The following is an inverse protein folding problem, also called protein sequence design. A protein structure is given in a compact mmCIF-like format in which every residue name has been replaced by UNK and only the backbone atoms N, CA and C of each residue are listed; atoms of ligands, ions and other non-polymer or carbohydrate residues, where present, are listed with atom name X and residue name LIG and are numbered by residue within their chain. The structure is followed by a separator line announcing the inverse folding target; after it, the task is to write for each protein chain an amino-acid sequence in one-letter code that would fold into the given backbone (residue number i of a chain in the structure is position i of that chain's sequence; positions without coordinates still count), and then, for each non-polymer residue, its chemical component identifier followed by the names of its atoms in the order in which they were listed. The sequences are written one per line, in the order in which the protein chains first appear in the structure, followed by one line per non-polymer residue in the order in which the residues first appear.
data_IF_574384684773
#
_entry.id   IF_574384684773
#
_cell.length_a   1.000
_cell.length_b   1.000
_cell.length_c   1.000
_cell.angle_alpha   90.00
_cell.angle_beta   90.00
_cell.angle_gamma   90.00
#
_symmetry.space_group_name_H-M   'P 1'
#
loop_
_entity.id
_entity.type
_entity.pdbx_description
1 polymer ?
#
# COMPACT_ATOMS: atom_id res chain seq x y z
N UNK A 1 -9.79 -11.90 -25.79
CA UNK A 1 -9.95 -12.84 -25.09
C UNK A 1 -9.69 -12.44 -23.17
N UNK A 2 -10.51 -11.66 -23.33
CA UNK A 2 -10.57 -10.98 -21.74
C UNK A 2 -10.34 -12.64 -20.92
N UNK A 3 -8.87 -12.67 -20.47
CA UNK A 3 -8.75 -14.11 -19.09
C UNK A 3 -9.10 -13.12 -18.06
N UNK A 4 -10.52 -13.83 -17.06
CA UNK A 4 -10.56 -13.40 -15.97
C UNK A 4 -9.59 -13.78 -14.99
N UNK A 5 -8.69 -12.51 -14.27
CA UNK A 5 -7.84 -13.00 -13.48
C UNK A 5 -8.30 -12.93 -12.50
N UNK A 6 -8.41 -14.63 -11.91
CA UNK A 6 -9.14 -15.13 -10.25
C UNK A 6 -8.01 -13.77 -9.49
N UNK A 7 -9.34 -12.90 -8.53
CA UNK A 7 -8.57 -12.10 -7.57
C UNK A 7 -8.08 -12.75 -6.56
N UNK A 8 -6.92 -11.76 -6.09
CA UNK A 8 -5.67 -12.17 -5.05
C UNK A 8 -6.18 -12.03 -3.53
N UNK A 9 -7.29 -11.22 -3.86
CA UNK A 9 -8.00 -11.23 -1.86
C UNK A 9 -8.56 -12.59 -1.55
N UNK A 10 -7.70 -12.74 -0.40
CA UNK A 10 -8.60 -13.20 0.92
C UNK A 10 -9.19 -12.84 1.96
N UNK A 11 -9.80 -11.66 1.91
CA UNK A 11 -10.41 -10.81 2.62
C UNK A 11 -10.92 -10.07 2.03
N UNK A 12 -12.69 -9.40 2.21
CA UNK A 12 -13.49 -8.69 1.78
C UNK A 12 -12.69 -7.06 0.94
N UNK A 13 -12.82 -6.90 0.12
CA UNK A 13 -12.44 -5.42 -0.29
C UNK A 13 -13.64 -4.43 0.02
N UNK A 14 -13.16 -3.52 0.67
CA UNK A 14 -14.54 -2.28 0.51
C UNK A 14 -13.50 -1.03 0.81
N UNK A 15 -13.62 -0.02 0.02
CA UNK A 15 -12.84 1.57 0.07
C UNK A 15 -13.24 2.44 1.31
N UNK A 16 -14.71 1.99 1.84
CA UNK A 16 -14.91 2.84 3.18
C UNK A 16 -14.46 1.46 4.18
N UNK A 17 -14.51 0.42 4.14
CA UNK A 17 -13.66 -0.46 5.11
C UNK A 17 -12.34 -0.05 5.21
N UNK A 18 -11.55 -0.10 3.60
CA UNK A 18 -9.66 0.30 4.36
C UNK A 18 -9.74 1.86 4.40
N UNK A 19 -10.24 2.80 3.82
CA UNK A 19 -10.08 4.00 4.36
C UNK A 19 -10.63 4.34 6.29
N UNK A 20 -11.48 3.92 6.90
CA UNK A 20 -11.85 3.60 7.84
C UNK A 20 -10.57 3.32 8.50
N UNK A 21 -9.83 2.80 8.24
CA UNK A 21 -8.46 2.19 8.86
C UNK A 21 -7.55 3.11 9.17
N UNK A 22 -8.22 4.54 8.39
CA UNK A 22 -6.53 5.58 8.12
C UNK A 22 -6.49 6.44 9.33
N UNK A 23 -8.15 6.37 10.09
CA UNK A 23 -8.55 7.02 11.34
C UNK A 23 -7.53 6.94 12.51
N UNK A 24 -6.76 8.40 13.07
CA UNK A 24 -5.74 8.44 14.25
C UNK A 24 -4.32 7.81 13.35
N UNK A 25 -4.27 8.27 12.04
CA UNK A 25 -3.07 6.88 11.61
C UNK A 25 -2.16 7.91 10.64
N UNK A 26 -0.74 7.94 10.11
CA UNK A 26 -0.12 8.70 9.41
C UNK A 26 -1.00 8.92 8.23
N UNK A 27 -1.49 8.01 7.38
CA UNK A 27 -2.40 8.04 6.25
C UNK A 27 -3.43 9.24 6.81
N UNK A 28 -4.27 9.25 7.69
CA UNK A 28 -5.24 10.80 7.85
C UNK A 28 -4.13 11.56 7.91
N UNK A 29 -3.22 11.89 8.46
CA UNK A 29 -2.38 12.80 8.86
C UNK A 29 -1.83 13.11 7.47
N UNK A 30 -1.46 12.57 6.05
CA UNK A 30 -1.26 13.17 5.04
C UNK A 30 -2.18 12.99 3.59
N UNK A 31 -3.40 13.05 4.25
CA UNK A 31 -4.58 12.38 3.71
C UNK A 31 -4.53 11.52 2.52
N UNK A 32 -4.04 10.26 2.68
CA UNK A 32 -3.56 9.28 2.32
C UNK A 32 -4.98 9.05 1.75
N UNK A 33 -5.93 8.38 1.23
CA UNK A 33 -6.83 7.70 0.61
C UNK A 33 -6.92 6.84 -0.25
N UNK A 34 -7.52 5.57 -0.41
CA UNK A 34 -7.59 4.58 -0.88
C UNK A 34 -9.09 4.98 -2.11
N UNK A 35 -8.83 4.76 -3.00
CA UNK A 35 -9.75 5.51 -4.34
C UNK A 35 -10.29 4.41 -5.08
N UNK A 36 -9.38 3.00 -5.71
CA UNK A 36 -9.90 1.81 -6.25
C UNK A 36 -9.06 0.78 -6.46
N UNK A 37 -9.37 -0.56 -6.32
CA UNK A 37 -8.96 -2.03 -6.37
C UNK A 37 -9.61 -2.51 -7.57
N UNK A 38 -8.92 -3.30 -7.65
CA UNK A 38 -9.00 -4.52 -9.40
C UNK A 38 -8.71 -5.75 -8.78
N UNK A 39 -9.05 -7.02 -9.42
CA UNK A 39 -8.68 -8.12 -8.82
C UNK A 39 -7.16 -8.44 -8.62
N UNK A 40 -6.05 -7.71 -9.11
CA UNK A 40 -4.71 -7.86 -8.74
C UNK A 40 -4.21 -6.60 -8.14
N UNK A 41 -4.47 -5.11 -7.75
CA UNK A 41 -3.84 -4.54 -7.79
C UNK A 41 -4.94 -3.44 -7.09
N UNK A 42 -4.21 -2.41 -5.98
CA UNK A 42 -4.62 -1.52 -5.07
C UNK A 42 -4.43 0.17 -5.36
N UNK A 43 -5.57 1.00 -5.55
CA UNK A 43 -5.39 2.58 -5.72
C UNK A 43 -4.92 3.30 -4.29
N UNK A 44 -4.27 4.36 -4.38
CA UNK A 44 -4.68 5.59 -3.21
C UNK A 44 -4.25 6.98 -3.99
N UNK A 45 -4.43 7.62 -3.46
CA UNK A 45 -4.06 9.36 -3.80
C UNK A 45 -3.45 9.87 -2.72
N UNK A 46 -2.48 10.96 -2.99
CA UNK A 46 -2.02 11.69 -1.70
C UNK A 46 -1.71 12.98 -2.16
N UNK A 47 -1.90 14.32 -1.58
CA UNK A 47 -2.14 15.50 -2.15
C UNK A 47 -0.83 15.79 -1.66
N UNK A 48 0.21 16.56 -3.40
CA UNK A 48 0.95 17.23 -3.21
C UNK A 48 1.11 18.57 -2.29
N UNK A 49 1.34 18.86 -0.74
CA UNK A 49 0.99 19.86 -0.01
C UNK A 49 1.85 20.68 1.24
N UNK A 50 1.24 21.54 2.02
CA UNK A 50 2.58 21.80 3.14
C UNK A 50 2.47 20.59 4.10
N UNK A 51 1.98 19.43 3.73
CA UNK A 51 1.91 18.25 4.70
C UNK A 51 2.70 17.14 3.99
N UNK A 52 3.23 17.37 2.65
CA UNK A 52 4.01 16.37 1.93
C UNK A 52 5.05 16.57 1.10
N UNK A 53 5.50 18.26 1.04
CA UNK A 53 6.21 19.06 0.60
C UNK A 53 7.63 18.79 1.72
N UNK A 54 8.79 18.67 0.63
CA UNK A 54 10.40 18.91 1.30
C UNK A 54 10.40 20.63 1.65
N UNK A 55 11.34 20.90 2.16
CA UNK A 55 12.18 22.36 2.33
C UNK A 55 12.06 23.16 1.28
N UNK A 56 11.94 22.50 -0.17
CA UNK A 56 12.30 23.89 -1.23
C UNK A 56 11.10 23.60 -1.75
N UNK A 57 9.98 23.34 -1.56
CA UNK A 57 8.13 23.05 -1.84
C UNK A 57 7.87 21.93 -2.78
N UNK A 58 8.35 21.17 -3.09
CA UNK A 58 8.77 19.80 -3.56
C UNK A 58 7.66 18.76 -3.13
N UNK A 59 6.98 17.63 -3.57
CA UNK A 59 6.87 16.49 -2.95
C UNK A 59 7.98 16.02 -2.29
N UNK A 60 8.26 15.78 -1.38
CA UNK A 60 9.35 14.91 -0.36
C UNK A 60 9.20 13.39 -0.58
N UNK A 61 10.13 12.96 -1.16
CA UNK A 61 10.94 11.61 -1.81
C UNK A 61 10.05 10.21 -0.25
N UNK A 62 10.10 10.74 1.24
CA UNK A 62 10.32 9.65 2.06
C UNK A 62 8.34 9.91 2.23
N UNK A 63 7.35 11.20 1.41
CA UNK A 63 5.89 10.88 1.77
C UNK A 63 5.92 9.89 0.59
N UNK A 64 6.48 9.96 -0.58
CA UNK A 64 6.28 8.82 -1.78
C UNK A 64 6.40 7.55 -1.11
N UNK A 65 7.24 7.03 -0.75
CA UNK A 65 7.64 6.26 0.36
C UNK A 65 6.41 5.58 1.09
N UNK A 66 6.01 6.55 2.03
CA UNK A 66 4.59 6.37 2.86
C UNK A 66 3.27 5.95 2.46
N UNK A 67 3.35 6.82 0.90
CA UNK A 67 2.19 5.79 0.42
C UNK A 67 2.21 4.74 -0.32
N UNK A 68 3.77 4.52 -0.98
CA UNK A 68 4.07 3.20 -1.46
C UNK A 68 3.50 1.95 0.08
N UNK A 69 4.46 2.10 1.20
CA UNK A 69 4.32 1.07 2.32
C UNK A 69 2.96 1.14 2.67
N UNK A 70 2.32 2.16 2.90
CA UNK A 70 0.52 2.30 2.98
C UNK A 70 -0.44 1.40 2.20
N UNK A 71 0.12 1.49 0.49
CA UNK A 71 -0.73 0.65 -0.26
C UNK A 71 0.18 -0.77 -0.28
N UNK A 72 1.47 -0.90 -0.46
CA UNK A 72 1.61 -2.41 -0.22
C UNK A 72 1.32 -3.47 1.08
N UNK A 73 1.35 -2.42 2.20
CA UNK A 73 1.01 -2.90 3.86
C UNK A 73 -0.13 -3.70 3.77
N UNK A 74 -1.48 -2.48 2.85
CA UNK A 74 -2.93 -3.25 2.98
C UNK A 74 -3.07 -4.50 1.94
N UNK A 75 -2.38 -4.51 0.43
CA UNK A 75 -2.28 -5.18 -0.75
C UNK A 75 -2.28 -6.38 0.32
N UNK A 76 -1.13 -6.53 0.91
CA UNK A 76 -0.56 -7.70 1.45
C UNK A 76 -1.28 -8.70 2.36
N UNK A 77 -1.60 -7.71 3.53
CA UNK A 77 -2.41 -8.48 4.57
C UNK A 77 -3.89 -8.66 3.85
N UNK A 78 -4.42 -8.37 2.41
CA UNK A 78 -5.47 -8.62 2.26
C UNK A 78 -5.59 -9.77 1.49
N UNK A 79 -4.13 -10.09 0.93
CA UNK A 79 -3.78 -11.33 0.09
C UNK A 79 -3.65 -12.45 0.71
N UNK A 80 -3.57 -12.43 2.61
CA UNK A 80 -3.32 -13.48 3.46
C UNK A 80 -4.22 -13.93 3.60
N UNK A 81 -4.43 -15.35 3.78
CA UNK A 81 -5.93 -16.04 4.66
C UNK A 81 -6.30 -15.03 6.28
N UNK A 82 -6.94 -15.33 7.14
CA UNK A 82 -7.26 -15.18 8.53
C UNK A 82 -6.36 -15.46 9.58
N UNK A 83 -5.92 -16.95 9.23
CA UNK A 83 -4.80 -17.00 10.17
C UNK A 83 -3.73 -16.09 10.07
N UNK A 84 -2.83 -15.24 9.11
CA UNK A 84 -2.10 -14.93 8.35
C UNK A 84 -1.97 -13.15 8.70
N UNK A 85 -0.72 -12.36 8.64
CA UNK A 85 -0.59 -11.52 8.84
C UNK A 85 -0.06 -10.88 8.37
N UNK A 86 0.84 -9.86 7.66
CA UNK A 86 1.55 -9.42 7.03
C UNK A 86 2.58 -8.23 7.95
N UNK A 87 3.49 -7.93 7.83
CA UNK A 87 4.55 -6.59 7.98
C UNK A 87 5.75 -6.47 6.98
N UNK A 88 5.81 -5.11 7.42
CA UNK A 88 7.05 -5.05 6.09
C UNK A 88 9.06 -4.88 6.54
N UNK A 89 9.26 -6.07 5.65
CA UNK A 89 10.57 -6.03 5.92
C UNK A 89 11.63 -4.98 5.66
N UNK A 90 11.36 -4.67 4.00
CA UNK A 90 12.07 -4.01 3.20
C UNK A 90 11.54 -3.44 1.95
N UNK A 91 11.52 -2.23 1.90
CA UNK A 91 11.14 -0.93 1.17
C UNK A 91 12.52 -0.20 0.09
N UNK A 92 11.94 -0.04 -0.76
CA UNK A 92 12.94 0.93 -1.75
C UNK A 92 12.47 1.63 -2.72
N UNK A 93 12.48 2.67 -3.23
CA UNK A 93 12.30 3.45 -4.53
C UNK A 93 13.24 4.45 -5.34
N UNK A 94 13.35 4.43 -6.33
CA UNK A 94 13.62 5.59 -7.01
C UNK A 94 12.70 6.72 -7.64
N UNK A 95 12.95 8.17 -7.55
CA UNK A 95 12.70 8.96 -7.59
C UNK A 95 13.35 9.68 -9.18
N UNK A 96 12.05 9.63 -9.74
CA UNK A 96 12.23 9.94 -11.59
C UNK A 96 11.68 11.47 -11.57
N UNK A 97 11.09 12.16 -10.73
CA UNK A 97 10.12 13.03 -11.17
C UNK A 97 9.92 14.16 -9.84
N UNK A 98 10.04 15.42 -9.87
CA UNK A 98 9.70 16.39 -9.09
C UNK A 98 8.27 16.61 -9.31
N UNK A 99 7.17 16.67 -7.86
CA UNK A 99 6.40 17.27 -7.87
C UNK A 99 6.09 18.61 -7.18
N UNK A 100 4.60 20.08 -7.50
CA UNK A 100 5.16 21.11 -6.44
C UNK A 100 3.68 21.21 -6.06
N UNK A 101 2.52 20.71 -6.94
CA UNK A 101 1.50 20.79 -6.22
C UNK A 101 0.36 20.01 -6.74
N UNK A 102 -0.85 19.59 -6.33
CA UNK A 102 -2.05 18.80 -7.06
C UNK A 102 -1.81 17.25 -6.32
N UNK A 103 -1.90 16.53 -6.85
CA UNK A 103 -2.57 15.02 -6.47
C UNK A 103 -1.01 13.95 -6.66
N UNK A 104 -0.83 13.21 -6.41
CA UNK A 104 -0.23 11.89 -6.49
C UNK A 104 -0.93 10.79 -6.24
N UNK A 105 -0.91 10.01 -7.51
CA UNK A 105 -1.37 8.44 -7.71
C UNK A 105 -0.61 7.36 -7.33
N UNK A 106 -0.61 6.37 -6.13
CA UNK A 106 -0.17 5.03 -6.40
C UNK A 106 -0.86 3.81 -6.54
N UNK A 107 -0.49 3.42 -7.69
CA UNK A 107 -0.85 1.67 -7.91
C UNK A 107 -0.30 0.87 -7.22
N UNK A 108 -0.69 -0.22 -6.76
CA UNK A 108 0.47 -1.24 -6.29
C UNK A 108 -0.22 -2.82 -6.73
N UNK A 109 0.36 -3.48 -7.13
CA UNK A 109 0.57 -4.58 -7.50
C UNK A 109 1.47 -6.16 -7.50
N UNK A 110 0.88 -7.18 -7.34
CA UNK A 110 1.99 -7.82 -7.07
C UNK A 110 3.23 -8.78 -7.85
N UNK A 111 4.44 -8.43 -7.16
CA UNK A 111 5.57 -9.59 -8.17
C UNK A 111 5.91 -10.52 -7.63
N UNK A 112 5.48 -11.11 -6.35
CA UNK A 112 5.53 -12.80 -5.82
C UNK A 112 4.58 -12.58 -4.77
N UNK A 113 4.21 -13.51 -4.43
CA UNK A 113 3.29 -13.79 -3.63
C UNK A 113 3.41 -15.37 -2.90
N UNK A 114 4.37 -15.54 -1.59
CA UNK A 114 4.63 -16.55 -1.29
C UNK A 114 3.78 -16.98 -0.34
N UNK A 115 4.39 -18.10 0.63
CA UNK A 115 4.20 -18.63 1.85
C UNK A 115 4.82 -18.18 3.04
N UNK A 116 5.82 -17.34 3.11
CA UNK A 116 6.82 -16.54 4.17
C UNK A 116 6.95 -15.05 3.40
N UNK A 117 7.06 -14.77 2.43
CA UNK A 117 7.14 -13.36 2.13
C UNK A 117 6.41 -13.08 0.54
N UNK A 118 6.15 -11.96 0.48
CA UNK A 118 5.73 -11.02 -0.43
C UNK A 118 6.29 -9.87 -1.15
N UNK A 119 6.14 -9.70 -2.35
CA UNK A 119 6.95 -8.96 -2.87
C UNK A 119 5.82 -7.91 -3.69
N UNK A 120 5.73 -6.51 -3.87
CA UNK A 120 5.14 -5.48 -4.26
C UNK A 120 5.10 -4.31 -5.00
N UNK A 121 5.13 -4.13 -5.94
CA UNK A 121 5.65 -2.61 -6.93
C UNK A 121 4.37 -1.91 -6.83
N UNK A 122 5.54 -0.55 -6.79
CA UNK A 122 4.12 0.58 -6.29
C UNK A 122 4.64 1.54 -7.32
N UNK A 123 3.64 2.06 -8.28
CA UNK A 123 3.92 3.13 -9.18
C UNK A 123 3.46 4.46 -8.65
N UNK A 124 4.11 5.36 -8.64
CA UNK A 124 3.47 6.71 -8.36
C UNK A 124 3.10 7.72 -9.62
N UNK A 125 2.03 8.00 -9.84
CA UNK A 125 2.31 8.93 -10.93
C UNK A 125 1.74 10.31 -10.42
N UNK A 126 1.62 11.24 -11.87
CA UNK A 126 0.63 12.60 -11.63
C UNK A 126 -0.70 12.28 -12.57
N UNK A 127 -1.03 13.51 -12.04
CA UNK A 127 -2.87 13.46 -13.06
C UNK A 127 -2.39 13.30 -14.84
N UNK A 128 -1.45 13.47 -15.22
CA UNK A 128 -1.24 13.74 -16.33
C UNK A 128 -0.60 11.66 -16.94
N UNK A 129 -0.26 10.57 -15.84
CA UNK A 129 0.25 9.41 -16.16
C UNK A 129 1.50 9.54 -15.91
N UNK A 130 2.29 10.60 -15.61
CA UNK A 130 3.70 10.33 -15.62
C UNK A 130 4.31 9.61 -14.77
N UNK A 131 5.06 9.17 -14.62
CA UNK A 131 5.87 8.07 -13.38
C UNK A 131 6.83 9.01 -12.33
N UNK A 132 6.44 9.67 -11.35
CA UNK A 132 7.20 9.99 -10.77
C UNK A 132 8.39 9.03 -9.44
N UNK A 133 7.55 8.03 -9.25
CA UNK A 133 8.46 7.32 -8.05
C UNK A 133 7.93 5.90 -8.63
N UNK A 134 8.82 5.21 -8.28
CA UNK A 134 8.89 3.60 -8.48
C UNK A 134 9.24 3.02 -7.32
N UNK A 135 8.51 1.91 -6.33
CA UNK A 135 9.33 1.58 -5.31
C UNK A 135 8.55 -0.04 -5.26
N UNK A 136 9.37 -0.75 -4.82
CA UNK A 136 9.38 -2.00 -4.38
C UNK A 136 9.39 -2.41 -2.46
N UNK A 137 8.20 -3.23 -2.27
CA UNK A 137 7.89 -3.29 -1.15
C UNK A 137 7.75 -5.12 -0.53
N UNK A 138 8.66 -5.59 0.17
CA UNK A 138 9.28 -6.73 0.62
C UNK A 138 7.83 -6.57 1.89
N UNK A 139 7.58 -7.58 1.88
CA UNK A 139 6.21 -8.15 3.10
C UNK A 139 6.74 -9.44 3.93
N UNK A 140 7.00 -9.46 5.40
CA UNK A 140 7.16 -11.06 5.54
C UNK A 140 5.37 -11.49 6.16
N UNK A 141 5.24 -12.69 5.27
CA UNK A 141 4.30 -13.19 6.36
C UNK A 141 3.97 -14.19 7.42
N UNK A 142 3.55 -13.71 8.32
CA UNK A 142 3.55 -14.23 9.53
C UNK A 142 2.00 -15.29 10.04
N UNK A 143 2.26 -15.98 10.78
CA UNK A 143 0.74 -16.64 11.72
C UNK A 143 0.77 -16.04 12.87
N UNK A 144 -0.48 -16.09 12.85
CA UNK A 144 -1.18 -15.39 14.73
C UNK A 144 -0.92 -16.64 15.36
N UNK A 145 0.17 -16.28 16.42
CA UNK A 145 -0.02 -17.38 17.45
C UNK A 145 -1.70 -17.38 18.20
N UNK A 146 -1.43 -19.28 17.84
CA UNK A 146 -2.36 -19.88 18.76
C UNK A 146 -2.99 -19.33 19.86
N UNK A 147 -3.81 -18.64 20.54
CA UNK A 147 -3.56 -18.54 22.00
C UNK A 147 -3.85 -19.93 22.78
N UNK A 148 -2.61 -20.00 23.70
CA UNK A 148 -2.87 -21.36 24.66
C UNK A 148 -4.27 -21.51 24.72
N UNK A 149 -4.79 -22.20 24.74
CA UNK A 149 -6.09 -23.02 24.91
C UNK A 149 -5.89 -22.73 26.71
N UNK A 150 -6.62 -21.64 27.51
CA UNK A 150 -6.33 -21.75 28.77
C UNK A 150 -7.75 -22.39 29.49
N UNK A 151 -7.28 -24.34 29.35
CA UNK A 151 -7.92 -25.43 29.65
C UNK A 151 -6.79 -26.34 29.99
N UNK A 152 -6.82 -25.79 31.40
CA UNK A 152 -6.09 -27.35 32.81
C UNK A 152 -6.15 -26.23 33.48
N UNK A 153 -7.14 -26.26 34.34
CA UNK A 153 -7.54 -26.16 36.14
C UNK A 153 -8.87 -26.48 36.76
#
# INVERSE_FOLDING_TARGET
MSHDIAPIWRKPMSLDGLNATSRNTLMAHLDIVYTAFGPDWLEATMPVDHRTHQPLGMLHGGASVVLAETLGSIAANMAVGPDSYCVGLEVNANHLRAKREGVVSGRCSPLHLGATTQVWQIEIRDERERLLCTSRLTMAVLKHKRGKDSSEE
#
